data_IF_574815613810
#
_entry.id   IF_574815613810
#
_cell.length_a   1.000
_cell.length_b   1.000
_cell.length_c   1.000
_cell.angle_alpha   90.00
_cell.angle_beta   90.00
_cell.angle_gamma   90.00
#
_symmetry.space_group_name_H-M   'P 1'
#
loop_
_entity.id
_entity.type
_entity.pdbx_description
1 polymer ?
#
# COMPACT_ATOMS: atom_id res chain seq x y z
N UNK A 1 4.55 16.27 17.65
CA UNK A 1 4.40 14.85 17.25
C UNK A 1 5.45 14.12 17.20
N UNK A 2 5.35 13.24 18.74
CA UNK A 2 5.98 11.85 18.50
C UNK A 2 6.12 11.02 18.03
N UNK A 3 4.48 10.96 17.58
CA UNK A 3 4.24 9.28 16.98
C UNK A 3 3.48 10.01 15.56
N UNK A 4 3.18 9.16 14.53
CA UNK A 4 3.09 8.92 13.54
C UNK A 4 2.12 7.41 13.11
N UNK A 5 0.98 7.23 12.31
CA UNK A 5 0.66 5.72 12.00
C UNK A 5 0.85 6.48 10.52
N UNK A 6 0.77 5.13 9.96
CA UNK A 6 1.70 4.62 8.66
C UNK A 6 0.54 3.77 8.00
N UNK A 7 -0.39 4.00 7.11
CA UNK A 7 -1.15 3.06 6.30
C UNK A 7 -0.28 2.14 5.32
N UNK A 8 -0.51 0.85 5.21
CA UNK A 8 0.00 0.26 4.18
C UNK A 8 -1.25 -1.25 3.85
N UNK A 9 -0.89 -1.63 2.62
CA UNK A 9 -0.92 -2.78 1.85
C UNK A 9 0.28 -3.71 1.90
N UNK A 10 -0.36 -5.22 1.83
CA UNK A 10 0.76 -6.26 1.28
C UNK A 10 -0.15 -7.50 0.17
N UNK A 11 0.75 -7.46 -0.87
CA UNK A 11 0.14 -8.75 -1.43
C UNK A 11 1.58 -9.63 -1.44
N UNK A 12 1.02 -10.95 -1.79
CA UNK A 12 1.71 -12.29 -1.50
C UNK A 12 2.09 -12.68 -0.43
N UNK A 13 3.66 -12.77 -0.08
CA UNK A 13 3.93 -13.89 1.10
C UNK A 13 5.53 -13.12 1.58
N UNK A 14 5.72 -13.12 2.06
CA UNK A 14 6.87 -13.01 2.89
C UNK A 14 7.74 -14.02 3.32
N UNK A 15 8.64 -14.89 2.21
CA UNK A 15 9.34 -15.76 2.20
C UNK A 15 10.19 -15.74 4.03
N UNK A 16 10.93 -17.34 4.42
CA UNK A 16 11.35 -17.35 5.62
C UNK A 16 12.76 -16.69 5.46
N UNK A 17 13.30 -16.47 4.55
CA UNK A 17 14.51 -15.28 4.29
C UNK A 17 14.31 -13.73 4.46
N UNK A 18 13.06 -13.38 4.32
CA UNK A 18 12.76 -11.97 4.22
C UNK A 18 13.76 -11.34 3.00
N UNK A 19 13.58 -12.14 1.94
CA UNK A 19 14.59 -11.39 0.47
C UNK A 19 13.65 -11.13 -0.43
N UNK A 20 12.28 -11.28 -0.63
CA UNK A 20 11.37 -11.23 -1.62
C UNK A 20 10.37 -9.69 -1.47
N UNK A 21 10.90 -8.99 -0.77
CA UNK A 21 10.38 -7.92 0.17
C UNK A 21 10.51 -6.63 -1.34
N UNK A 22 9.84 -5.69 -1.81
CA UNK A 22 9.41 -5.35 -2.80
C UNK A 22 8.46 -3.82 -2.04
N UNK A 23 8.79 -2.75 -2.48
CA UNK A 23 8.28 -1.69 -1.90
C UNK A 23 8.03 -0.42 -3.10
N UNK A 24 6.25 -0.56 -3.02
CA UNK A 24 5.97 0.25 -4.15
C UNK A 24 5.81 1.98 -3.33
N UNK A 25 6.30 2.96 -4.23
CA UNK A 25 6.12 4.01 -3.70
C UNK A 25 4.94 4.36 -5.09
N UNK A 26 3.56 4.90 -4.45
CA UNK A 26 2.63 5.67 -4.72
C UNK A 26 2.82 7.02 -5.78
N UNK A 27 2.43 7.76 -6.32
CA UNK A 27 2.71 9.01 -6.99
C UNK A 27 1.87 9.74 -6.52
N UNK A 28 1.57 11.22 -6.49
CA UNK A 28 1.36 12.74 -5.61
C UNK A 28 -0.42 11.82 -5.30
N UNK A 29 -1.06 11.64 -6.31
CA UNK A 29 -2.70 11.15 -6.16
C UNK A 29 -2.95 9.83 -5.91
N UNK A 30 -1.92 9.06 -5.33
CA UNK A 30 -1.74 7.50 -5.59
C UNK A 30 -1.94 7.54 -3.56
N UNK A 31 -2.43 5.63 -3.30
CA UNK A 31 -2.25 5.25 -1.61
C UNK A 31 -1.98 4.55 -1.75
N UNK A 32 -2.44 3.81 -0.72
CA UNK A 32 -1.51 2.32 0.04
C UNK A 32 -2.34 1.19 -1.10
N UNK A 33 -3.74 1.23 -1.64
CA UNK A 33 -4.25 0.41 -2.24
C UNK A 33 -3.73 0.67 -3.95
N UNK A 34 -3.10 -0.57 -4.40
CA UNK A 34 -2.46 -0.45 -5.61
C UNK A 34 -2.46 -1.10 -6.44
N UNK A 35 -3.18 -2.74 -5.65
CA UNK A 35 -3.85 -3.67 -6.39
C UNK A 35 -4.95 -4.29 -5.77
N UNK A 36 -5.77 -5.03 -6.92
CA UNK A 36 -6.81 -6.14 -6.37
C UNK A 36 -8.39 -4.85 -5.68
N UNK A 37 -9.21 -6.15 -5.77
CA UNK A 37 -10.41 -4.58 -5.00
C UNK A 37 -10.45 -5.46 -3.84
N UNK A 38 -10.81 -4.35 -2.96
CA UNK A 38 -11.16 -4.57 -1.68
C UNK A 38 -12.55 -5.44 -1.16
N UNK A 39 -13.64 -5.11 -1.90
CA UNK A 39 -14.90 -5.52 -1.91
C UNK A 39 -15.19 -5.64 -3.24
N UNK A 40 -16.19 -6.65 -3.80
CA UNK A 40 -16.63 -7.16 -4.29
C UNK A 40 -17.83 -6.19 -5.23
N UNK A 41 -17.91 -5.14 -4.88
CA UNK A 41 -18.23 -3.74 -5.18
C UNK A 41 -18.11 -2.96 -5.11
N UNK A 42 -16.81 -2.69 -5.51
CA UNK A 42 -16.00 -1.99 -5.75
C UNK A 42 -15.79 -1.83 -7.31
N UNK A 43 -16.00 -0.05 -7.65
CA UNK A 43 -15.79 -0.20 -9.38
C UNK A 43 -14.03 0.07 -9.57
N UNK A 44 -13.67 0.26 -9.22
CA UNK A 44 -12.59 0.39 -10.01
C UNK A 44 -11.10 -0.99 -8.70
N UNK A 45 -10.57 -1.76 -9.37
CA UNK A 45 -9.30 -1.95 -8.91
C UNK A 45 -8.12 -1.02 -7.91
N UNK A 46 -6.98 -1.63 -7.47
CA UNK A 46 -6.09 -0.18 -7.21
C UNK A 46 -5.17 -0.06 -8.17
N UNK A 47 -4.52 0.99 -8.24
CA UNK A 47 -4.15 2.12 -9.46
C UNK A 47 -3.03 1.33 -10.12
N UNK A 48 -2.26 0.36 -9.94
CA UNK A 48 -1.43 -0.77 -10.59
C UNK A 48 -2.53 -1.89 -11.08
N UNK A 49 -3.66 -2.45 -10.78
CA UNK A 49 -3.69 -4.03 -10.93
C UNK A 49 -3.14 -4.41 -11.92
N UNK A 50 -2.89 -3.75 -13.04
CA UNK A 50 -2.64 -4.67 -14.39
C UNK A 50 -1.30 -5.24 -14.36
N UNK A 51 -0.47 -4.10 -13.36
CA UNK A 51 0.80 -4.86 -13.22
C UNK A 51 1.14 -5.48 -12.02
N UNK A 52 0.46 -5.83 -10.74
CA UNK A 52 0.60 -6.10 -9.42
C UNK A 52 -0.62 -7.49 -9.59
N UNK A 53 0.30 -8.58 -8.86
CA UNK A 53 -0.54 -10.11 -9.11
C UNK A 53 0.29 -11.12 -9.49
N UNK A 54 -0.83 -12.29 -9.26
CA UNK A 54 -0.02 -14.14 -9.83
C UNK A 54 -0.03 -13.96 -11.13
N UNK A 55 1.47 -13.94 -11.61
CA UNK A 55 1.83 -13.89 -13.07
C UNK A 55 1.78 -11.97 -13.46
N UNK A 56 1.35 -11.29 -13.40
CA UNK A 56 1.72 -10.02 -13.20
C UNK A 56 3.46 -9.33 -13.21
N UNK A 57 3.48 -8.37 -14.14
CA UNK A 57 4.97 -7.94 -14.38
C UNK A 57 5.58 -7.60 -13.02
N UNK A 58 5.21 -7.73 -11.71
CA UNK A 58 5.03 -7.30 -9.87
C UNK A 58 4.87 -8.96 -9.48
N UNK A 59 4.60 -9.89 -9.57
CA UNK A 59 4.65 -11.43 -9.61
C UNK A 59 3.97 -11.35 -7.86
N UNK A 60 3.14 -11.55 -7.26
CA UNK A 60 2.92 -11.75 -5.99
C UNK A 60 3.33 -13.48 -5.88
N UNK A 61 3.34 -14.18 -6.40
CA UNK A 61 3.43 -15.70 -6.11
C UNK A 61 5.04 -15.93 -5.86
N UNK A 62 5.86 -14.35 -6.48
CA UNK A 62 7.25 -14.66 -5.94
C UNK A 62 7.67 -13.49 -5.00
N UNK A 63 6.99 -12.82 -5.21
CA UNK A 63 7.51 -10.69 -4.50
C UNK A 63 6.01 -10.99 -3.41
N UNK A 64 7.10 -10.48 -2.28
CA UNK A 64 5.98 -9.68 -0.96
C UNK A 64 6.05 -8.15 -1.46
N UNK A 65 4.81 -7.63 -1.64
CA UNK A 65 4.88 -6.27 -2.34
C UNK A 65 4.35 -5.67 -0.75
N UNK A 66 5.00 -4.69 -0.82
CA UNK A 66 4.20 -3.45 0.54
C UNK A 66 4.16 -2.15 -0.56
N UNK A 67 3.06 -1.56 -0.09
CA UNK A 67 2.61 -0.51 -0.62
C UNK A 67 1.87 0.34 0.43
N UNK A 68 2.67 1.40 0.42
CA UNK A 68 1.88 2.64 1.54
C UNK A 68 1.12 3.70 0.95
N UNK A 69 0.75 4.56 2.24
CA UNK A 69 0.55 5.40 1.87
C UNK A 69 1.11 6.74 2.42
N UNK A 70 1.59 7.70 1.68
CA UNK A 70 2.49 8.23 2.07
C UNK A 70 2.37 9.23 3.30
N UNK A 71 3.06 9.71 4.08
CA UNK A 71 3.21 10.54 5.04
C UNK A 71 2.85 11.63 4.41
N UNK A 72 2.16 12.70 5.13
CA UNK A 72 1.32 13.40 4.49
C UNK A 72 0.17 13.41 3.80
N UNK A 73 -0.16 12.48 3.21
CA UNK A 73 -1.55 12.01 2.90
C UNK A 73 -2.85 12.05 3.16
N UNK A 74 -3.81 11.91 2.46
CA UNK A 74 -4.94 12.45 3.20
C UNK A 74 -5.96 10.89 2.68
N UNK A 75 -5.05 9.36 2.98
CA UNK A 75 -5.74 8.13 2.66
C UNK A 75 -5.32 8.01 3.89
N UNK A 76 -5.09 8.16 5.46
CA UNK A 76 -4.71 7.25 6.51
C UNK A 76 -3.97 7.46 7.26
N UNK A 77 -2.89 7.43 6.89
CA UNK A 77 -1.18 7.89 7.22
C UNK A 77 -1.84 9.18 7.52
N UNK A 78 -0.56 9.65 8.99
CA UNK A 78 -0.62 11.10 9.54
C UNK A 78 -0.06 12.01 8.49
N UNK A 79 -1.29 12.95 8.29
CA UNK A 79 -0.80 14.23 6.96
C UNK A 79 -1.44 15.48 7.87
N UNK A 80 -1.28 16.24 7.24
CA UNK A 80 -1.84 17.91 8.01
C UNK A 80 -3.62 17.97 8.97
N UNK A 81 -4.15 16.79 7.87
CA UNK A 81 -5.72 16.36 8.82
C UNK A 81 -5.70 15.57 9.97
N UNK A 82 -4.55 15.04 10.27
CA UNK A 82 -4.61 14.45 11.41
C UNK A 82 -4.70 15.07 12.64
N UNK A 83 -5.72 14.41 13.72
CA UNK A 83 -5.81 14.86 15.13
C UNK A 83 -4.34 14.81 15.95
N UNK A 84 -3.97 15.75 16.62
CA UNK A 84 -2.71 15.66 17.43
C UNK A 84 -3.70 15.35 18.89
N UNK A 85 -3.46 14.78 19.55
CA UNK A 85 -3.60 13.92 20.95
C UNK A 85 -3.10 14.60 21.81
N UNK A 86 -2.54 15.12 21.68
CA UNK A 86 -1.97 16.45 22.77
C UNK A 86 -2.32 17.89 22.71
N UNK A 87 -3.20 17.91 21.65
CA UNK A 87 -4.02 19.16 21.44
C UNK A 87 -5.43 19.43 21.27
#
# INVERSE_FOLDING_TARGET
MPAYDLIYETYGQLNAARSNAVLICHALSGHHHAAGFHSADDRKPGWWDSCIGPGKPIDTDKFFVVSLNNLGGCNGSTGPSSIDPDT
#
